data_IF_831607819314
#
_entry.id   IF_831607819314
#
_cell.length_a   1.000
_cell.length_b   1.000
_cell.length_c   1.000
_cell.angle_alpha   90.00
_cell.angle_beta   90.00
_cell.angle_gamma   90.00
#
_symmetry.space_group_name_H-M   'P 1'
#
loop_
_entity.id
_entity.type
_entity.pdbx_description
1 polymer ?
#
# COMPACT_ATOMS: atom_id res chain seq x y z
N UNK A 1 -0.74 -8.72 11.58
CA UNK A 1 -0.55 -7.30 10.67
C UNK A 1 0.68 -6.68 10.86
N UNK A 2 1.15 -6.09 9.77
CA UNK A 2 2.55 -5.13 9.82
C UNK A 2 2.23 -3.76 10.95
N UNK A 3 3.45 -3.41 11.23
CA UNK A 3 2.97 -2.24 12.38
C UNK A 3 2.92 -0.77 11.57
N UNK A 4 3.18 -0.82 10.01
CA UNK A 4 2.51 0.53 9.90
C UNK A 4 0.89 0.28 9.49
N UNK A 5 0.43 -1.05 8.92
CA UNK A 5 -1.54 -1.15 9.00
C UNK A 5 -1.94 -0.41 10.08
N UNK A 6 -1.35 -1.31 11.47
CA UNK A 6 -1.82 -0.82 12.63
C UNK A 6 -1.90 0.72 13.43
N UNK A 7 -0.58 1.10 12.57
CA UNK A 7 -0.50 2.68 12.76
C UNK A 7 -1.30 3.63 12.12
N UNK A 8 -1.69 2.96 10.88
CA UNK A 8 -2.83 3.89 10.29
C UNK A 8 -4.16 3.60 10.71
N UNK A 9 -4.53 2.47 11.25
CA UNK A 9 -5.82 1.83 12.03
C UNK A 9 -6.12 2.77 13.67
N UNK A 10 -4.87 2.94 14.33
CA UNK A 10 -4.71 3.07 15.48
C UNK A 10 -5.21 4.98 15.05
N UNK A 11 -4.35 5.44 14.59
CA UNK A 11 -4.32 7.03 14.25
C UNK A 11 -6.09 7.53 13.50
N UNK A 12 -6.52 6.87 12.77
CA UNK A 12 -7.79 6.25 12.03
C UNK A 12 -8.82 6.52 13.15
N UNK A 13 -9.15 5.60 13.74
CA UNK A 13 -9.69 5.47 15.19
C UNK A 13 -9.56 6.31 15.75
N UNK A 14 -8.58 7.14 16.23
CA UNK A 14 -8.28 7.72 17.39
C UNK A 14 -9.10 9.63 16.55
N UNK A 15 -8.82 9.74 15.24
CA UNK A 15 -9.76 11.01 14.65
C UNK A 15 -10.87 10.55 14.08
N UNK A 16 -11.80 9.22 14.02
CA UNK A 16 -12.73 9.39 13.34
C UNK A 16 -13.89 10.02 14.02
N UNK A 17 -13.60 10.10 15.20
CA UNK A 17 -14.79 10.66 15.62
C UNK A 17 -14.89 12.76 15.32
N UNK A 18 -14.01 13.21 15.19
CA UNK A 18 -13.65 14.72 14.88
C UNK A 18 -13.67 15.09 13.60
N UNK A 19 -13.49 13.82 12.43
CA UNK A 19 -13.44 14.15 11.22
C UNK A 19 -15.09 14.93 10.46
N UNK A 20 -14.79 15.66 9.95
CA UNK A 20 -15.71 16.35 9.41
C UNK A 20 -15.97 15.47 7.83
N UNK A 21 -17.30 15.68 7.34
CA UNK A 21 -17.39 14.55 6.12
C UNK A 21 -16.64 15.11 5.12
N UNK A 22 -16.07 16.29 4.86
CA UNK A 22 -15.55 16.26 3.36
C UNK A 22 -13.77 16.08 4.10
N UNK A 23 -13.47 15.82 5.12
CA UNK A 23 -12.47 15.14 5.70
C UNK A 23 -12.23 13.76 5.38
N UNK A 24 -13.18 13.28 5.78
CA UNK A 24 -13.56 11.51 5.50
C UNK A 24 -13.70 11.55 4.14
N UNK A 25 -14.47 12.28 2.93
CA UNK A 25 -14.27 12.13 1.41
C UNK A 25 -12.81 12.32 1.25
N UNK A 26 -11.65 12.86 1.87
CA UNK A 26 -10.66 12.74 1.35
C UNK A 26 -9.76 11.48 1.31
N UNK A 27 -10.07 11.36 2.35
CA UNK A 27 -9.32 10.12 3.49
C UNK A 27 -9.74 8.68 2.52
N UNK A 28 -10.83 8.78 2.02
CA UNK A 28 -11.90 7.38 1.66
C UNK A 28 -10.87 7.59 -0.10
N UNK A 29 -10.10 8.59 -0.34
CA UNK A 29 -9.36 8.45 -1.74
C UNK A 29 -8.30 7.62 -1.63
N UNK A 30 -7.72 7.77 -0.34
CA UNK A 30 -6.35 7.04 0.02
C UNK A 30 -6.83 5.35 -0.42
N UNK A 31 -7.73 4.84 -0.55
CA UNK A 31 -7.98 3.47 -1.05
C UNK A 31 -7.93 3.31 -2.91
N UNK A 32 -8.04 4.88 -3.29
CA UNK A 32 -7.96 5.15 -4.96
C UNK A 32 -6.10 4.96 -5.16
N UNK A 33 -5.62 5.59 -4.40
CA UNK A 33 -4.33 6.28 -4.42
C UNK A 33 -3.72 4.81 -4.20
N UNK A 34 -3.95 4.26 -3.14
CA UNK A 34 -3.32 2.69 -2.88
C UNK A 34 -3.38 1.70 -3.90
N UNK A 35 -4.28 1.82 -5.00
CA UNK A 35 -4.59 1.02 -6.37
C UNK A 35 -3.45 1.32 -7.12
N UNK A 36 -3.31 2.96 -7.47
CA UNK A 36 -1.93 3.37 -8.35
C UNK A 36 -0.82 2.45 -8.16
N UNK A 37 -0.27 3.10 -6.54
CA UNK A 37 0.40 1.99 -6.12
C UNK A 37 0.82 0.49 -6.12
N UNK A 38 -0.28 -0.03 -5.64
CA UNK A 38 -0.37 -1.91 -6.30
C UNK A 38 0.21 -1.69 -7.59
N UNK A 39 -0.43 -1.12 -8.74
CA UNK A 39 0.04 -1.19 -9.66
C UNK A 39 1.11 -0.83 -10.51
N UNK A 40 1.37 0.31 -10.05
CA UNK A 40 3.14 0.72 -9.60
C UNK A 40 4.35 -0.37 -9.26
N UNK A 41 3.95 -0.93 -8.28
CA UNK A 41 4.70 -2.04 -7.31
C UNK A 41 4.82 -3.49 -8.44
N UNK A 42 3.44 -3.67 -9.01
CA UNK A 42 3.70 -4.77 -9.81
C UNK A 42 4.54 -4.53 -10.95
N UNK A 43 4.93 -3.57 -11.67
CA UNK A 43 5.45 -3.25 -12.86
C UNK A 43 7.04 -3.35 -12.23
N UNK A 44 7.30 -2.12 -10.91
CA UNK A 44 8.49 -2.87 -10.78
C UNK A 44 8.80 -4.51 -10.34
N UNK A 45 7.98 -4.81 -9.82
CA UNK A 45 8.16 -7.02 -9.68
C UNK A 45 8.07 -7.19 -11.01
N UNK A 46 7.69 -7.14 -11.96
CA UNK A 46 8.00 -7.75 -12.86
C UNK A 46 9.26 -6.81 -14.55
N UNK A 47 10.10 -5.41 -13.70
CA UNK A 47 11.08 -5.36 -13.98
C UNK A 47 12.35 -6.11 -13.19
N UNK A 48 11.61 -6.45 -12.02
CA UNK A 48 12.84 -7.64 -11.26
C UNK A 48 12.92 -8.70 -11.68
N UNK A 49 11.76 -8.89 -11.98
CA UNK A 49 11.49 -10.44 -12.66
C UNK A 49 12.50 -10.43 -14.05
N UNK A 50 12.45 -9.81 -14.74
CA UNK A 50 13.59 -9.17 -16.15
C UNK A 50 15.07 -9.32 -15.70
N UNK A 51 15.11 -8.79 -15.02
CA UNK A 51 16.25 -8.43 -14.38
C UNK A 51 17.12 -10.24 -13.93
N UNK A 52 16.06 -10.58 -12.44
CA UNK A 52 16.52 -12.22 -12.36
C UNK A 52 16.65 -12.96 -13.70
N UNK A 53 15.90 -13.26 -14.85
CA UNK A 53 15.77 -13.93 -15.64
C UNK A 53 17.50 -13.54 -17.01
N UNK A 54 17.53 -12.48 -16.80
CA UNK A 54 18.84 -11.81 -17.29
C UNK A 54 20.59 -12.01 -16.67
N UNK A 55 19.60 -12.44 -15.39
CA UNK A 55 21.41 -12.89 -14.86
C UNK A 55 21.44 -14.20 -15.08
N UNK A 56 19.83 -15.26 -14.74
CA UNK A 56 20.00 -16.73 -14.68
C UNK A 56 19.83 -16.91 -16.80
N UNK A 57 20.04 -16.34 -17.30
CA UNK A 57 20.09 -16.95 -18.86
C UNK A 57 21.51 -17.31 -19.01
N UNK A 58 21.46 -18.50 -20.02
CA UNK A 58 22.17 -19.27 -19.79
C UNK A 58 23.15 -19.00 -21.26
N UNK A 59 24.28 -18.82 -20.60
CA UNK A 59 25.93 -18.55 -21.62
C UNK A 59 26.52 -17.95 -21.63
N UNK A 60 26.62 -16.76 -20.26
CA UNK A 60 27.43 -15.92 -19.94
C UNK A 60 27.64 -15.49 -18.58
N UNK A 61 28.78 -15.20 -18.26
CA UNK A 61 28.50 -14.84 -16.41
C UNK A 61 27.31 -14.15 -16.63
N UNK A 62 26.33 -14.05 -15.40
CA UNK A 62 25.53 -13.29 -15.21
C UNK A 62 25.70 -11.67 -14.91
N UNK A 63 24.89 -10.47 -15.63
CA UNK A 63 25.09 -9.28 -15.17
C UNK A 63 24.88 -8.73 -14.02
N UNK A 64 24.97 -9.43 -13.04
CA UNK A 64 25.34 -9.14 -11.30
C UNK A 64 24.38 -7.89 -11.12
N UNK A 65 23.49 -8.26 -11.64
CA UNK A 65 22.20 -7.50 -10.84
C UNK A 65 21.87 -7.52 -9.40
N UNK A 66 21.97 -9.13 -8.81
CA UNK A 66 21.41 -9.30 -7.71
C UNK A 66 23.06 -10.33 -6.80
N UNK A 67 23.91 -9.39 -7.01
CA UNK A 67 25.25 -10.28 -6.58
C UNK A 67 25.38 -10.42 -5.02
N UNK A 68 24.57 -10.39 -4.33
CA UNK A 68 24.56 -10.27 -2.74
C UNK A 68 23.52 -10.47 -2.07
N UNK A 69 23.33 -11.53 -0.89
CA UNK A 69 21.92 -12.24 -0.41
C UNK A 69 21.52 -11.13 0.43
N UNK A 70 22.48 -10.17 0.63
CA UNK A 70 21.85 -8.55 1.47
C UNK A 70 21.20 -7.81 0.60
N UNK A 71 21.75 -7.39 -0.75
CA UNK A 71 21.24 -6.71 -1.38
C UNK A 71 19.93 -7.03 -1.77
N UNK A 72 19.58 -8.51 -2.20
CA UNK A 72 18.16 -9.44 -2.43
C UNK A 72 17.45 -8.87 -1.12
N UNK A 73 17.96 -9.52 0.35
CA UNK A 73 17.03 -9.35 1.12
C UNK A 73 16.88 -8.06 1.69
N UNK A 74 17.42 -7.27 1.55
CA UNK A 74 17.24 -5.22 1.29
C UNK A 74 15.76 -4.99 0.36
N UNK A 75 16.18 -5.31 -0.66
CA UNK A 75 15.26 -4.99 -1.59
C UNK A 75 13.74 -5.70 -1.53
N UNK A 76 13.74 -7.31 -1.21
CA UNK A 76 12.66 -8.44 -0.52
C UNK A 76 11.57 -7.10 0.44
N UNK A 77 12.88 -6.67 1.55
CA UNK A 77 11.95 -6.38 2.81
C UNK A 77 11.51 -4.87 2.90
N UNK A 78 12.42 -4.10 1.07
CA UNK A 78 11.38 -2.71 1.44
C UNK A 78 10.46 -2.91 0.19
N UNK A 79 10.35 -4.08 -0.80
CA UNK A 79 8.95 -4.12 -1.49
C UNK A 79 7.69 -4.55 -0.27
N UNK A 80 8.29 -6.07 0.83
CA UNK A 80 7.27 -5.72 1.59
C UNK A 80 6.76 -4.88 2.92
N UNK A 81 7.46 -3.54 2.68
CA UNK A 81 6.97 -2.29 3.68
C UNK A 81 6.19 -2.01 2.60
N UNK A 82 6.83 -1.50 1.17
CA UNK A 82 5.64 -1.00 0.38
C UNK A 82 4.36 -1.13 0.06
N UNK A 83 4.32 -2.79 0.26
CA UNK A 83 3.12 -3.22 0.61
C UNK A 83 2.25 -3.47 1.73
N UNK A 84 2.62 -3.39 3.20
CA UNK A 84 2.41 -2.80 4.00
C UNK A 84 1.89 -1.66 3.78
N UNK A 85 2.38 -0.54 3.40
CA UNK A 85 1.82 1.05 3.79
C UNK A 85 0.78 0.91 2.55
N UNK A 86 0.69 0.55 1.52
CA UNK A 86 -0.37 0.29 0.16
C UNK A 86 -1.73 -0.50 1.43
N UNK A 87 -1.43 -1.77 1.91
CA UNK A 87 -2.64 -1.98 2.87
C UNK A 87 -3.11 -1.15 3.55
N UNK A 88 -2.22 -0.62 4.30
CA UNK A 88 -2.66 0.75 5.51
C UNK A 88 -3.64 1.72 4.58
N UNK A 89 -3.13 2.48 3.85
CA UNK A 89 -4.13 3.23 3.04
C UNK A 89 -5.47 2.45 2.71
N UNK A 90 -5.58 1.39 2.30
CA UNK A 90 -6.92 0.45 1.78
C UNK A 90 -7.82 0.54 2.85
N UNK A 91 -6.89 0.19 4.52
CA UNK A 91 -7.63 -0.36 5.30
C UNK A 91 -8.44 1.06 5.79
N UNK A 92 -7.16 2.31 5.51
CA UNK A 92 -7.69 3.74 6.05
C UNK A 92 -9.03 4.42 5.29
N UNK A 93 -8.68 3.85 3.83
CA UNK A 93 -9.61 4.52 3.23
C UNK A 93 -11.12 4.02 2.79
N UNK A 94 -10.90 2.54 3.05
CA UNK A 94 -12.25 1.72 3.65
C UNK A 94 -12.75 1.91 4.99
N UNK A 95 -12.41 2.61 6.05
CA UNK A 95 -12.72 3.15 6.96
C UNK A 95 -13.32 4.25 6.98
N UNK A 96 -12.75 5.03 6.52
CA UNK A 96 -13.42 6.36 6.20
C UNK A 96 -14.55 6.63 5.16
N UNK A 97 -14.42 5.61 4.60
CA UNK A 97 -16.02 5.75 3.23
C UNK A 97 -17.10 5.19 3.97
N UNK A 98 -16.71 3.94 5.00
CA UNK A 98 -17.49 3.36 5.92
C UNK A 98 -18.31 4.32 6.97
N UNK A 99 -17.58 5.30 7.63
CA UNK A 99 -17.62 6.11 8.75
C UNK A 99 -18.41 7.72 7.36
N UNK A 100 -18.41 7.91 6.65
CA UNK A 100 -18.96 9.30 5.75
C UNK A 100 -20.46 8.61 5.67
N UNK A 101 -20.50 6.96 5.10
CA UNK A 101 -21.67 6.89 4.63
C UNK A 101 -22.43 6.78 5.70
N UNK A 102 -21.64 6.42 7.13
CA UNK A 102 -23.16 6.04 8.33
C UNK A 102 -23.70 7.93 9.06
N UNK A 103 -22.69 8.44 8.36
CA UNK A 103 -23.07 10.02 8.76
C UNK A 103 -24.05 10.92 7.93
N UNK A 104 -23.66 10.33 6.59
CA UNK A 104 -25.33 10.60 6.05
C UNK A 104 -26.21 10.15 5.62
N UNK A 105 -26.30 8.46 6.31
CA UNK A 105 -27.67 8.07 6.75
C UNK A 105 -28.32 8.57 7.79
N UNK A 106 -27.34 9.10 8.76
CA UNK A 106 -28.01 9.49 9.69
C UNK A 106 -28.28 11.16 9.73
N UNK A 107 -27.85 11.97 8.62
CA UNK A 107 -28.23 13.36 8.04
C UNK A 107 -29.86 13.52 7.87
N UNK A 108 -30.17 11.81 7.24
CA UNK A 108 -31.44 11.98 6.05
C UNK A 108 -32.69 11.99 7.49
N UNK A 109 -33.42 12.84 7.75
CA UNK A 109 -34.53 12.29 8.48
C UNK A 109 -35.93 11.49 7.19
N UNK A 110 -36.35 10.23 8.24
CA UNK A 110 -37.64 9.82 7.69
C UNK A 110 -38.67 10.94 7.69
#
# INVERSE_FOLDING_TARGET
MSWVTDAFAVLFRHAEDRLTLDELDELSNLAGVASEEAQNLSHICEGLAGLVLADGGSEGPGAGNFQSAASVADLLSHLAHSLDVISGMIDAGQAAQHRAQVLRDQEVPE
#
